data_IF_076339465412
#
_entry.id   IF_076339465412
#
_cell.length_a   1.000
_cell.length_b   1.000
_cell.length_c   1.000
_cell.angle_alpha   90.00
_cell.angle_beta   90.00
_cell.angle_gamma   90.00
#
_symmetry.space_group_name_H-M   'P 1'
#
loop_
_entity.id
_entity.type
_entity.pdbx_description
1 polymer ?
#
# COMPACT_ATOMS: atom_id res chain seq x y z
N UNK A 1 -11.61 -0.07 -2.18
CA UNK A 1 -10.87 -0.94 -2.90
C UNK A 1 -9.87 -0.48 -2.96
N UNK A 2 -8.90 -0.95 -3.56
CA UNK A 2 -7.50 -0.51 -3.97
C UNK A 2 -6.87 -1.13 -5.76
N UNK A 3 -6.59 -0.05 -6.62
CA UNK A 3 -6.31 -0.81 -7.90
C UNK A 3 -5.03 0.17 -8.30
N UNK A 4 -4.22 -0.41 -8.64
CA UNK A 4 -2.94 0.56 -9.58
C UNK A 4 -2.45 -0.09 -10.40
N UNK A 5 -1.29 0.41 -11.64
CA UNK A 5 -1.41 -0.25 -12.75
C UNK A 5 -0.32 -0.94 -12.92
N UNK A 6 0.55 -1.73 -11.91
CA UNK A 6 1.52 -2.37 -11.77
C UNK A 6 1.74 -3.12 -10.32
N UNK A 7 2.87 -3.75 -10.27
CA UNK A 7 3.36 -4.41 -8.71
C UNK A 7 3.19 -3.04 -7.93
N UNK A 8 3.49 -3.42 -6.71
CA UNK A 8 3.91 -2.66 -5.69
C UNK A 8 3.81 -2.91 -4.33
N UNK A 9 4.91 -2.69 -3.52
CA UNK A 9 5.27 -3.05 -1.89
C UNK A 9 3.85 -2.33 -1.34
N UNK A 10 3.77 -2.98 0.27
CA UNK A 10 3.00 -2.28 0.89
C UNK A 10 3.76 -1.89 2.53
N UNK A 11 3.65 -1.01 2.98
CA UNK A 11 3.92 -1.62 4.33
C UNK A 11 2.94 -1.05 4.91
N UNK A 12 2.46 -1.95 6.77
CA UNK A 12 1.82 -1.30 7.38
C UNK A 12 2.03 -0.63 8.37
N UNK A 13 1.91 0.61 8.84
CA UNK A 13 2.96 1.32 9.80
C UNK A 13 1.72 1.47 10.78
N UNK A 14 0.67 1.53 10.69
CA UNK A 14 0.16 1.35 11.97
C UNK A 14 -1.31 0.66 11.90
N UNK A 15 -1.42 0.27 13.27
CA UNK A 15 -3.39 -0.49 12.66
C UNK A 15 -3.02 -1.61 12.54
N UNK A 16 -4.00 -2.50 12.05
CA UNK A 16 -4.19 -4.22 11.84
C UNK A 16 -5.49 -4.50 10.93
N UNK A 17 -5.36 -5.24 9.63
CA UNK A 17 -6.45 -5.51 8.95
C UNK A 17 -5.93 -6.39 7.52
N UNK A 18 -7.21 -6.57 7.16
CA UNK A 18 -6.83 -7.71 6.08
C UNK A 18 -6.32 -6.91 4.94
N UNK A 19 -5.51 -7.42 3.80
CA UNK A 19 -5.32 -6.80 2.55
C UNK A 19 -5.48 -8.24 1.51
N UNK A 20 -6.58 -8.03 0.85
CA UNK A 20 -7.23 -8.86 0.03
C UNK A 20 -7.40 -10.14 1.48
N UNK A 21 -8.00 -9.86 2.19
CA UNK A 21 -7.91 -11.20 3.35
C UNK A 21 -6.97 -11.83 3.99
N UNK A 22 -5.52 -11.38 3.55
CA UNK A 22 -3.99 -11.69 4.22
C UNK A 22 -4.66 -10.70 5.24
N UNK A 23 -4.18 -11.33 6.33
CA UNK A 23 -3.87 -10.42 7.49
C UNK A 23 -2.67 -9.62 7.62
N UNK A 24 -3.04 -8.42 7.88
CA UNK A 24 -1.76 -7.32 8.08
C UNK A 24 -1.81 -6.86 9.24
N UNK A 25 -0.58 -6.27 10.02
CA UNK A 25 -0.76 -5.54 11.15
C UNK A 25 1.05 -4.92 11.42
N UNK A 26 0.99 -4.02 11.85
CA UNK A 26 2.11 -3.22 11.67
C UNK A 26 2.74 -3.39 12.82
N UNK A 27 4.23 -3.43 13.01
CA UNK A 27 5.38 -3.77 13.79
C UNK A 27 5.36 -5.40 13.71
N UNK A 28 4.46 -5.89 13.07
CA UNK A 28 4.23 -7.59 13.10
C UNK A 28 5.22 -8.39 11.88
N UNK A 29 6.12 -8.22 12.03
CA UNK A 29 7.78 -8.92 11.10
C UNK A 29 6.89 -9.81 9.74
N UNK A 30 6.09 -10.44 10.11
CA UNK A 30 5.34 -11.44 9.36
C UNK A 30 4.30 -10.87 8.21
N UNK A 31 3.93 -10.00 8.96
CA UNK A 31 2.18 -9.13 8.87
C UNK A 31 2.51 -7.74 8.54
N UNK A 32 3.60 -6.88 8.44
CA UNK A 32 3.46 -5.75 8.05
C UNK A 32 4.10 -5.60 6.63
N UNK A 33 4.47 -6.14 5.56
CA UNK A 33 4.90 -6.28 4.92
C UNK A 33 4.10 -7.21 3.72
N UNK A 34 3.61 -7.10 2.34
CA UNK A 34 2.83 -7.64 1.05
C UNK A 34 3.85 -6.91 0.37
N UNK A 35 3.90 -8.18 -0.42
CA UNK A 35 4.54 -7.87 -2.10
C UNK A 35 3.09 -8.12 -2.78
N UNK A 36 2.67 -6.87 -3.84
CA UNK A 36 1.12 -7.44 -4.77
C UNK A 36 1.86 -7.50 -5.83
N UNK A 37 1.73 -8.52 -6.40
CA UNK A 37 1.84 -8.39 -7.95
C UNK A 37 1.23 -8.22 -9.18
N UNK A 38 1.99 -7.97 -9.75
CA UNK A 38 0.99 -6.94 -11.04
C UNK A 38 -0.34 -7.72 -11.48
N UNK A 39 -0.56 -9.04 -11.53
CA UNK A 39 -1.79 -9.66 -11.97
C UNK A 39 -2.68 -9.00 -10.95
N UNK A 40 -2.54 -9.59 -9.63
CA UNK A 40 -3.51 -8.75 -8.66
C UNK A 40 -3.58 -7.09 -8.12
N UNK A 41 -2.60 -6.83 -8.35
CA UNK A 41 -2.33 -5.08 -8.30
C UNK A 41 -3.64 -4.47 -9.55
N UNK A 42 -4.11 -5.10 -10.49
CA UNK A 42 -4.43 -4.30 -11.76
C UNK A 42 -5.75 -4.71 -11.92
N UNK A 43 -6.40 -5.71 -10.55
CA UNK A 43 -7.95 -5.77 -10.15
C UNK A 43 -8.54 -5.01 -8.61
N UNK A 44 -9.39 -5.02 -8.76
CA UNK A 44 -9.83 -4.54 -7.17
C UNK A 44 -9.39 -5.32 -5.96
N UNK A 45 -8.98 -4.90 -4.95
CA UNK A 45 -8.18 -4.87 -3.58
C UNK A 45 -9.17 -4.51 -3.07
N UNK A 46 -9.39 -5.58 -1.90
CA UNK A 46 -10.61 -4.97 -0.86
C UNK A 46 -9.19 -4.98 0.27
N UNK A 47 -9.77 -3.90 1.05
CA UNK A 47 -8.84 -3.44 2.04
C UNK A 47 -9.76 -2.61 3.55
N UNK A 48 -9.69 -3.92 4.54
CA UNK A 48 -10.07 -3.92 5.82
C UNK A 48 -9.58 -3.81 7.10
N UNK A 49 -9.95 -2.67 7.58
CA UNK A 49 -9.73 -2.71 8.80
C UNK A 49 -10.34 -3.08 9.87
N UNK A 50 -9.66 -4.14 10.76
CA UNK A 50 -10.71 -4.83 11.69
C UNK A 50 -9.72 -4.52 13.19
N UNK A 51 -9.12 -3.91 13.42
CA UNK A 51 -8.92 -2.62 14.46
C UNK A 51 -9.48 -2.03 15.02
N UNK A 52 -8.98 -1.11 16.02
CA UNK A 52 -9.86 0.18 16.73
C UNK A 52 -9.01 1.21 16.56
N UNK A 53 -7.96 1.60 15.87
CA UNK A 53 -7.45 2.15 15.41
C UNK A 53 -7.30 2.40 14.00
N UNK A 54 -6.74 3.89 13.38
CA UNK A 54 -6.26 3.67 12.06
C UNK A 54 -5.59 2.69 11.25
N UNK A 55 -6.06 2.06 10.23
CA UNK A 55 -5.05 1.62 9.50
C UNK A 55 -4.40 2.61 8.74
N UNK A 56 -2.59 2.41 8.65
CA UNK A 56 -2.37 2.95 8.37
C UNK A 56 -1.44 2.56 6.85
N UNK A 57 -1.20 2.40 5.92
CA UNK A 57 -0.76 1.70 4.76
C UNK A 57 0.13 2.45 3.78
N UNK A 58 1.48 2.52 3.66
CA UNK A 58 2.26 3.17 2.45
C UNK A 58 2.42 2.05 1.72
N UNK A 59 2.53 2.50 0.18
CA UNK A 59 2.49 1.61 -0.99
C UNK A 59 3.84 2.58 -1.59
N UNK A 60 4.73 2.00 -2.25
CA UNK A 60 5.65 1.82 -2.61
C UNK A 60 5.43 1.28 -4.34
N UNK A 61 5.50 2.09 -5.12
CA UNK A 61 5.90 1.63 -6.36
C UNK A 61 6.94 2.18 -7.42
N UNK A 62 7.03 1.67 -8.66
CA UNK A 62 8.02 1.96 -9.78
C UNK A 62 7.71 3.92 -10.32
N UNK A 63 8.33 4.64 -10.95
CA UNK A 63 8.52 5.90 -11.08
C UNK A 63 7.24 5.28 -12.72
N UNK A 64 7.13 4.53 -13.05
CA UNK A 64 6.49 4.48 -14.39
C UNK A 64 4.93 3.60 -14.26
N UNK A 65 4.85 3.48 -13.03
CA UNK A 65 3.11 2.47 -12.70
C UNK A 65 2.45 3.49 -12.32
N UNK A 66 2.25 4.43 -11.48
CA UNK A 66 0.66 5.26 -11.19
C UNK A 66 1.66 6.53 -11.59
N UNK A 67 1.31 6.78 -13.18
CA UNK A 67 1.91 8.32 -13.64
C UNK A 67 0.49 9.31 -13.45
N UNK A 68 -0.66 9.36 -12.64
CA UNK A 68 -1.66 10.18 -12.42
C UNK A 68 -1.71 10.48 -10.93
N UNK A 69 -0.16 10.70 -9.70
CA UNK A 69 -0.17 10.55 -8.74
C UNK A 69 0.23 11.99 -8.47
N UNK A 70 -0.71 12.64 -7.38
CA UNK A 70 -0.59 14.16 -7.26
C UNK A 70 1.72 13.63 -6.96
N UNK A 71 2.10 14.68 -7.38
CA UNK A 71 3.70 15.13 -7.29
C UNK A 71 3.87 16.18 -6.24
N UNK A 72 4.66 16.37 -5.45
CA UNK A 72 5.34 17.39 -4.54
C UNK A 72 6.23 18.06 -5.38
N UNK A 73 6.24 19.89 -5.70
CA UNK A 73 7.31 19.88 -6.67
C UNK A 73 8.55 20.21 -6.13
N UNK A 74 9.52 20.32 -6.81
CA UNK A 74 10.90 20.15 -6.36
C UNK A 74 11.18 20.92 -5.45
N UNK A 75 12.26 20.41 -4.74
CA UNK A 75 12.11 21.23 -4.02
C UNK A 75 13.93 22.60 -4.73
N UNK A 76 13.69 23.42 -5.05
CA UNK A 76 15.36 24.05 -5.50
C UNK A 76 15.94 24.52 -4.68
N UNK A 77 17.14 24.67 -4.14
CA UNK A 77 17.67 25.31 -3.25
C UNK A 77 18.04 26.46 -3.88
N UNK A 78 17.75 28.06 -3.38
CA UNK A 78 18.62 28.73 -3.40
C UNK A 78 20.22 28.94 -3.76
#
# INVERSE_FOLDING_TARGET
>A
TSVDKGVYNILVWRGRGRYDGHEIEAGNFGWDELLVSHAKATVPIMVENTGSEDLMIFKFFGPDINLDVPMIPEYRPG
#
